data_IF_975969107935
#
_entry.id   IF_975969107935
#
_cell.length_a   1.000
_cell.length_b   1.000
_cell.length_c   1.000
_cell.angle_alpha   90.00
_cell.angle_beta   90.00
_cell.angle_gamma   90.00
#
_symmetry.space_group_name_H-M   'P 1'
#
loop_
_entity.id
_entity.type
_entity.pdbx_description
1 polymer ?
#
# COMPACT_ATOMS: atom_id res chain seq x y z
N UNK A 1 7.00 -16.27 22.42
CA UNK A 1 6.98 -15.05 22.77
C UNK A 1 7.82 -14.01 21.90
N UNK A 2 7.59 -14.03 20.84
CA UNK A 2 7.98 -13.10 19.93
C UNK A 2 7.50 -11.25 19.65
N UNK A 3 7.92 -10.35 20.79
CA UNK A 3 7.97 -9.29 20.93
C UNK A 3 6.95 -8.65 19.22
N UNK A 4 6.29 -8.11 18.72
CA UNK A 4 6.34 -7.76 17.76
C UNK A 4 6.48 -6.74 17.80
N UNK A 5 7.51 -6.65 17.01
CA UNK A 5 8.60 -5.21 16.58
C UNK A 5 8.04 -4.16 15.64
N UNK A 6 7.40 -2.95 16.48
CA UNK A 6 7.11 -2.40 15.51
C UNK A 6 8.43 -1.82 14.33
N UNK A 7 7.44 -1.28 13.17
CA UNK A 7 9.28 -1.01 11.90
C UNK A 7 8.88 0.38 11.54
N UNK A 8 9.89 0.83 10.90
CA UNK A 8 10.47 1.96 10.44
C UNK A 8 9.76 1.84 8.61
N UNK A 9 9.60 3.13 8.46
CA UNK A 9 9.84 3.30 7.01
C UNK A 9 10.48 4.65 6.70
N UNK A 10 11.30 4.62 5.82
CA UNK A 10 12.03 6.03 5.66
C UNK A 10 11.31 6.74 5.20
N UNK A 11 10.91 7.85 5.38
CA UNK A 11 10.34 9.43 5.14
C UNK A 11 9.02 9.65 5.87
N UNK A 12 8.53 8.10 6.88
CA UNK A 12 7.40 8.39 7.74
C UNK A 12 7.70 8.18 9.11
N UNK A 13 6.99 9.30 9.75
CA UNK A 13 6.93 9.39 11.12
C UNK A 13 6.49 8.37 11.76
N UNK A 14 5.45 8.37 11.33
CA UNK A 14 4.30 6.84 11.97
C UNK A 14 5.38 5.69 11.88
N UNK A 15 5.04 4.74 13.24
CA UNK A 15 5.73 3.28 13.42
C UNK A 15 4.43 2.17 12.64
N UNK A 16 5.00 1.42 12.49
CA UNK A 16 4.19 0.68 11.71
C UNK A 16 4.22 -0.71 12.27
N UNK A 17 2.95 -1.13 12.87
CA UNK A 17 2.33 -2.94 13.41
C UNK A 17 3.18 -3.82 12.36
N UNK A 18 3.69 -4.93 12.21
CA UNK A 18 4.62 -5.78 11.16
C UNK A 18 3.25 -6.44 10.16
N UNK A 19 1.43 -6.58 10.62
CA UNK A 19 0.96 -7.19 10.03
C UNK A 19 0.02 -6.39 9.69
N UNK A 20 -0.07 -5.98 8.72
CA UNK A 20 -1.13 -5.17 7.54
C UNK A 20 -2.76 -5.53 7.87
N UNK A 21 -3.28 -5.20 8.02
CA UNK A 21 -5.19 -5.04 7.87
C UNK A 21 -5.35 -4.46 6.59
N UNK A 22 -6.18 -5.59 5.77
CA UNK A 22 -6.85 -5.47 4.55
C UNK A 22 -8.04 -5.34 4.24
N UNK A 23 -8.54 -4.13 3.27
CA UNK A 23 -9.89 -3.65 3.81
C UNK A 23 -10.57 -3.86 2.72
N UNK A 24 -10.30 -5.02 2.27
CA UNK A 24 -11.24 -5.57 0.41
C UNK A 24 -12.08 -6.38 1.12
N UNK A 25 -12.55 -7.12 2.34
CA UNK A 25 -13.23 -8.13 2.55
C UNK A 25 -14.44 -7.89 3.37
N UNK A 26 -14.71 -6.46 3.52
CA UNK A 26 -16.00 -6.11 4.63
C UNK A 26 -17.36 -5.89 4.05
N UNK A 27 -18.10 -7.28 4.94
CA UNK A 27 -19.79 -6.95 4.41
C UNK A 27 -20.77 -6.16 4.53
N UNK A 28 -20.29 -5.52 5.47
CA UNK A 28 -21.08 -3.99 5.96
C UNK A 28 -20.49 -3.16 7.16
N UNK A 29 -20.95 -1.98 7.35
CA UNK A 29 -20.17 -1.05 8.18
C UNK A 29 -19.41 -1.67 9.13
N UNK A 30 -20.70 -2.39 10.15
CA UNK A 30 -20.59 -2.93 11.88
C UNK A 30 -19.64 -4.03 11.64
N UNK A 31 -19.73 -4.68 10.58
CA UNK A 31 -18.61 -6.04 10.12
C UNK A 31 -17.47 -5.18 10.17
N UNK A 32 -17.45 -4.14 9.12
CA UNK A 32 -15.65 -3.67 9.39
C UNK A 32 -15.50 -3.11 10.63
N UNK A 33 -16.33 -2.16 11.14
CA UNK A 33 -16.20 -1.52 12.65
C UNK A 33 -15.57 -2.52 13.76
N UNK A 34 -16.36 -3.82 13.91
CA UNK A 34 -15.86 -4.94 14.89
C UNK A 34 -14.56 -5.59 14.23
N UNK A 35 -13.97 -5.41 13.31
CA UNK A 35 -13.19 -6.13 12.64
C UNK A 35 -11.20 -5.19 12.82
N UNK A 36 -11.40 -3.76 12.46
CA UNK A 36 -11.03 -2.49 12.73
C UNK A 36 -10.50 -2.47 14.43
N UNK A 37 -11.54 -2.86 15.32
CA UNK A 37 -11.39 -2.66 16.51
C UNK A 37 -10.66 -3.56 17.39
N UNK A 38 -10.94 -4.81 16.54
CA UNK A 38 -10.36 -6.12 17.26
C UNK A 38 -8.95 -5.75 16.50
N UNK A 39 -8.52 -5.68 15.40
CA UNK A 39 -7.30 -5.49 14.91
C UNK A 39 -6.41 -4.39 16.04
N UNK A 40 -6.75 -3.21 16.08
CA UNK A 40 -5.82 -2.06 16.91
C UNK A 40 -6.01 -2.83 18.25
N UNK A 41 -6.85 -3.10 18.83
CA UNK A 41 -6.92 -3.93 20.27
C UNK A 41 -6.01 -4.79 20.20
N UNK A 42 -5.17 -5.19 19.06
CA UNK A 42 -4.23 -5.92 18.74
C UNK A 42 -2.66 -5.23 18.99
N UNK A 43 -2.85 -4.21 18.55
CA UNK A 43 -1.68 -3.28 18.53
C UNK A 43 -1.39 -2.84 17.04
N UNK A 44 -2.11 -3.26 16.03
CA UNK A 44 -2.55 -3.11 14.20
C UNK A 44 -2.84 -1.76 14.58
N UNK A 45 -2.09 -1.13 13.52
CA UNK A 45 -2.16 0.63 13.15
C UNK A 45 -2.34 0.73 11.48
N UNK A 46 -1.95 -0.60 10.89
CA UNK A 46 -1.81 -0.14 9.75
C UNK A 46 -2.60 -0.61 8.67
N UNK A 47 -3.67 -0.01 7.36
CA UNK A 47 -4.29 -0.42 6.45
C UNK A 47 -4.27 -0.17 5.87
N UNK A 48 -4.52 -1.32 4.81
CA UNK A 48 -4.14 -1.55 3.04
C UNK A 48 -5.97 -1.30 2.72
N UNK A 49 -5.87 -0.50 2.29
CA UNK A 49 -6.99 -0.19 1.17
C UNK A 49 -7.12 0.16 -0.40
N UNK A 50 -7.74 0.06 -1.29
CA UNK A 50 -7.19 0.64 -2.64
C UNK A 50 -8.45 1.04 -3.20
N UNK A 51 -8.56 2.03 -4.36
CA UNK A 51 -9.01 2.79 -4.47
C UNK A 51 -11.00 1.68 -5.42
N UNK A 52 -10.35 0.40 -5.84
CA UNK A 52 -10.94 -0.51 -6.61
C UNK A 52 -11.87 -1.17 -5.75
N UNK A 53 -11.31 -1.28 -4.14
CA UNK A 53 -12.02 -2.61 -3.13
C UNK A 53 -13.20 -1.84 -2.83
N UNK A 54 -14.13 -3.45 -3.04
CA UNK A 54 -15.28 -3.42 -2.67
C UNK A 54 -16.21 -2.06 -3.49
N UNK A 55 -15.71 -2.00 -4.36
CA UNK A 55 -16.63 -0.68 -5.27
C UNK A 55 -16.42 0.50 -4.52
N UNK A 56 -15.70 0.82 -3.80
CA UNK A 56 -15.28 2.26 -3.09
C UNK A 56 -15.51 2.26 -1.65
N UNK A 57 -16.44 0.91 -1.06
CA UNK A 57 -17.19 0.77 -0.02
C UNK A 57 -16.06 0.39 1.39
N UNK A 58 -15.10 0.17 0.82
CA UNK A 58 -14.02 0.04 1.52
C UNK A 58 -13.08 1.38 2.15
N UNK A 59 -13.08 1.98 1.18
CA UNK A 59 -12.45 3.76 1.76
C UNK A 59 -13.44 4.32 2.61
N UNK A 60 -14.76 3.91 2.31
CA UNK A 60 -15.99 4.76 3.41
C UNK A 60 -15.99 4.01 4.30
N UNK A 61 -15.77 2.84 4.79
CA UNK A 61 -16.05 2.03 6.04
C UNK A 61 -14.68 2.71 7.19
N UNK A 62 -13.82 2.65 6.44
CA UNK A 62 -12.39 3.18 6.82
C UNK A 62 -12.78 4.64 7.31
N UNK A 63 -13.15 5.48 6.37
CA UNK A 63 -13.45 7.04 6.86
C UNK A 63 -14.13 7.18 7.92
N UNK A 64 -15.16 6.54 8.03
CA UNK A 64 -16.71 6.44 9.05
C UNK A 64 -15.64 5.84 10.11
N UNK A 65 -15.15 4.70 10.23
CA UNK A 65 -14.57 4.06 11.73
C UNK A 65 -13.42 5.49 12.02
N UNK A 66 -12.75 5.65 11.04
CA UNK A 66 -11.36 6.97 11.47
C UNK A 66 -12.16 7.94 12.23
N UNK A 67 -13.77 8.50 11.74
CA UNK A 67 -13.99 9.79 12.11
C UNK A 67 -14.69 9.36 13.80
N UNK A 68 -15.25 8.22 13.84
CA UNK A 68 -15.86 7.68 14.50
C UNK A 68 -14.99 7.60 16.01
N UNK A 69 -13.59 6.86 15.91
CA UNK A 69 -12.44 6.75 17.16
C UNK A 69 -11.89 8.25 16.94
N UNK A 70 -11.74 9.23 16.14
CA UNK A 70 -11.04 10.27 16.11
C UNK A 70 -9.32 9.69 16.01
N UNK A 71 -9.06 8.75 15.23
CA UNK A 71 -7.54 7.87 15.52
C UNK A 71 -6.67 8.11 14.12
N UNK A 72 -7.16 9.25 13.33
CA UNK A 72 -6.28 9.38 12.02
C UNK A 72 -4.84 9.42 12.55
N UNK A 73 -4.20 9.86 13.37
CA UNK A 73 -2.79 10.34 13.53
C UNK A 73 -2.20 9.34 14.34
N UNK A 74 -3.06 8.42 14.47
CA UNK A 74 -2.77 7.29 15.73
C UNK A 74 -2.57 6.10 14.23
N UNK A 75 -2.99 5.92 12.83
CA UNK A 75 -3.11 5.00 12.17
C UNK A 75 -2.33 5.23 11.14
N UNK A 76 -1.71 4.55 10.14
CA UNK A 76 -1.44 4.60 9.03
C UNK A 76 -2.06 3.99 8.03
N UNK A 77 -2.29 4.90 6.82
CA UNK A 77 -3.20 4.44 5.92
C UNK A 77 -2.73 4.48 4.54
N UNK A 78 -2.70 3.04 3.98
CA UNK A 78 -1.90 2.74 2.81
C UNK A 78 -2.97 2.55 1.70
N UNK A 79 -3.05 3.28 0.69
CA UNK A 79 -4.23 3.57 -0.26
C UNK A 79 -3.52 3.55 -1.71
N UNK A 80 -3.85 2.62 -2.58
CA UNK A 80 -3.47 2.25 -3.64
C UNK A 80 -4.63 2.36 -5.16
N UNK A 81 -3.86 3.15 -6.39
CA UNK A 81 -5.11 3.91 -7.56
C UNK A 81 -4.18 3.10 -8.61
N UNK A 82 -4.35 3.79 -9.71
CA UNK A 82 -3.99 3.04 -11.07
C UNK A 82 -3.94 1.72 -11.43
N UNK A 83 -5.02 0.98 -11.08
CA UNK A 83 -5.13 -0.14 -11.90
C UNK A 83 -5.86 -0.18 -13.04
N UNK A 84 -5.31 -1.14 -14.01
CA UNK A 84 -5.54 -1.44 -15.13
C UNK A 84 -7.17 -1.42 -14.93
N UNK A 85 -7.87 -0.67 -16.33
CA UNK A 85 -7.36 0.34 -17.57
C UNK A 85 -6.47 1.20 -17.01
N UNK A 86 -6.91 1.95 -15.73
CA UNK A 86 -6.50 3.12 -16.34
C UNK A 86 -5.41 3.13 -14.98
N UNK A 87 -4.25 2.68 -15.94
CA UNK A 87 -2.77 2.62 -15.08
C UNK A 87 -2.12 3.75 -15.74
N UNK A 88 -2.15 4.57 -15.26
CA UNK A 88 -1.74 5.89 -16.43
C UNK A 88 -1.70 7.19 -15.70
N UNK A 89 -0.54 8.04 -15.63
CA UNK A 89 -0.19 9.13 -14.04
C UNK A 89 -1.56 9.85 -14.48
N UNK A 90 -2.12 10.54 -15.61
CA UNK A 90 -3.19 11.09 -15.34
C UNK A 90 -4.28 10.93 -13.97
N UNK A 91 -4.80 9.59 -14.00
CA UNK A 91 -5.31 8.80 -13.43
C UNK A 91 -5.70 8.88 -11.99
N UNK A 92 -4.55 8.80 -11.40
CA UNK A 92 -3.01 9.45 -10.10
C UNK A 92 -4.41 10.52 -9.64
N UNK A 93 -4.31 11.50 -9.40
CA UNK A 93 -4.85 12.44 -9.13
C UNK A 93 -6.27 12.36 -8.65
N UNK A 94 -6.75 12.24 -10.13
CA UNK A 94 -8.36 12.14 -9.66
C UNK A 94 -8.94 10.75 -8.81
N UNK A 95 -8.62 9.87 -8.68
CA UNK A 95 -8.41 8.33 -7.55
C UNK A 95 -7.65 8.89 -6.90
N UNK A 96 -7.12 9.42 -6.17
CA UNK A 96 -6.23 9.65 -4.95
C UNK A 96 -7.45 11.18 -4.44
N UNK A 97 -7.94 11.77 -4.88
CA UNK A 97 -9.02 12.96 -4.57
C UNK A 97 -10.39 12.79 -4.20
N UNK A 98 -10.80 11.23 -4.88
CA UNK A 98 -12.00 10.55 -4.04
C UNK A 98 -11.80 9.55 -3.51
N UNK A 99 -10.46 8.86 -3.19
CA UNK A 99 -10.01 8.13 -2.03
C UNK A 99 -9.97 8.80 -0.69
N UNK A 100 -9.39 10.04 -0.89
CA UNK A 100 -9.46 10.77 0.61
C UNK A 100 -10.35 11.85 0.97
N UNK A 101 -11.37 11.69 -0.30
CA UNK A 101 -12.85 12.41 0.37
C UNK A 101 -13.63 11.24 0.99
N UNK A 102 -13.31 9.97 0.30
CA UNK A 102 -13.89 8.81 1.08
C UNK A 102 -13.39 8.33 2.13
N UNK A 103 -12.56 8.63 2.41
CA UNK A 103 -11.63 8.58 3.47
C UNK A 103 -12.01 9.54 4.98
N UNK A 104 -12.15 10.99 4.19
CA UNK A 104 -12.71 12.02 5.05
C UNK A 104 -11.22 12.29 5.66
N UNK A 105 -10.53 12.11 5.32
CA UNK A 105 -9.33 12.75 5.19
C UNK A 105 -8.01 13.75 3.99
N UNK A 106 -7.10 14.10 4.65
CA UNK A 106 -6.24 15.28 4.00
C UNK A 106 -4.92 14.60 3.36
N UNK A 107 -4.86 13.46 4.00
CA UNK A 107 -3.82 12.93 3.26
C UNK A 107 -3.78 11.04 3.46
N UNK A 108 -3.11 10.57 2.47
CA UNK A 108 -2.48 9.29 3.06
C UNK A 108 -1.29 9.31 3.58
N UNK A 109 -0.49 8.25 4.28
CA UNK A 109 0.60 8.10 4.87
C UNK A 109 1.22 7.12 3.86
N UNK A 110 0.83 6.76 3.17
CA UNK A 110 1.14 5.42 2.04
C UNK A 110 0.33 5.36 0.92
N UNK A 111 1.16 5.90 -0.27
CA UNK A 111 0.57 5.33 -1.70
C UNK A 111 1.16 4.99 -2.48
N UNK A 112 0.28 3.80 -3.33
CA UNK A 112 0.77 2.84 -3.60
C UNK A 112 0.30 2.51 -5.38
N UNK A 113 0.76 2.63 -6.43
CA UNK A 113 0.72 2.06 -7.80
C UNK A 113 0.31 0.75 -7.75
N UNK A 114 -1.00 0.36 -8.08
CA UNK A 114 -1.76 -1.04 -7.85
C UNK A 114 -1.38 -1.67 -8.88
N UNK A 115 -0.59 -1.13 -10.01
CA UNK A 115 -0.22 -2.43 -11.30
C UNK A 115 0.91 -1.09 -11.60
N UNK A 116 1.36 -1.49 -12.82
CA UNK A 116 2.33 -1.22 -14.14
C UNK A 116 2.04 -0.86 -15.05
N UNK A 117 2.48 0.16 -16.36
CA UNK A 117 1.78 -0.07 -17.64
C UNK A 117 3.07 -0.03 -18.10
N UNK A 118 3.59 -0.75 -19.04
CA UNK A 118 4.78 -0.52 -19.69
C UNK A 118 5.24 0.27 -20.61
N UNK A 119 3.93 0.86 -21.36
CA UNK A 119 3.13 1.61 -22.60
C UNK A 119 4.03 3.76 -21.95
N UNK A 120 3.97 3.55 -20.68
CA UNK A 120 4.51 5.11 -19.59
C UNK A 120 6.08 4.97 -19.36
N UNK A 121 6.53 6.03 -19.51
CA UNK A 121 7.78 5.87 -18.86
C UNK A 121 7.71 6.18 -17.64
N UNK A 122 8.85 5.27 -16.74
CA UNK A 122 8.97 5.72 -15.43
C UNK A 122 8.73 7.08 -14.72
N UNK A 123 9.25 7.75 -15.42
CA UNK A 123 9.51 9.16 -15.50
C UNK A 123 8.29 10.19 -14.84
N UNK A 124 7.19 9.76 -15.67
CA UNK A 124 6.35 10.46 -15.57
C UNK A 124 5.34 9.37 -14.44
N UNK A 125 5.41 8.63 -14.20
CA UNK A 125 5.07 8.04 -12.80
C UNK A 125 5.20 8.80 -11.56
N UNK A 126 6.79 8.64 -11.51
CA UNK A 126 7.75 9.51 -10.87
C UNK A 126 7.49 11.22 -10.33
N UNK A 127 7.13 11.79 -11.73
CA UNK A 127 7.21 12.97 -11.22
C UNK A 127 5.90 13.32 -11.29
N UNK A 128 4.99 12.69 -11.15
CA UNK A 128 3.29 12.85 -10.76
C UNK A 128 3.36 12.71 -9.72
N UNK A 129 3.78 11.59 -9.03
CA UNK A 129 3.95 10.86 -7.15
C UNK A 129 4.53 11.96 -6.68
N UNK A 130 5.48 12.90 -6.94
CA UNK A 130 6.49 13.62 -5.79
C UNK A 130 5.55 15.06 -5.94
N UNK A 131 4.87 15.55 -7.16
CA UNK A 131 3.89 16.36 -7.46
C UNK A 131 2.88 16.23 -5.94
N UNK A 132 2.61 15.03 -5.69
CA UNK A 132 1.73 15.07 -4.92
C UNK A 132 2.27 14.96 -3.56
N UNK A 133 3.26 14.46 -3.30
CA UNK A 133 3.99 14.26 -2.33
C UNK A 133 3.53 15.73 -1.83
N UNK A 134 4.42 16.76 -2.78
CA UNK A 134 5.29 18.06 -2.38
C UNK A 134 4.03 19.04 -1.95
N UNK A 135 2.80 18.49 -2.37
CA UNK A 135 1.58 18.89 -1.80
C UNK A 135 1.02 18.59 -0.71
N UNK A 136 1.51 17.54 -0.25
CA UNK A 136 1.21 17.07 1.29
C UNK A 136 -0.05 15.81 1.56
N UNK A 137 -0.44 15.45 0.00
CA UNK A 137 -0.88 14.41 -0.32
C UNK A 137 -1.00 12.70 0.11
N UNK A 138 0.29 13.24 -0.18
CA UNK A 138 0.31 11.29 0.33
C UNK A 138 2.27 11.64 1.38
N UNK A 139 2.74 10.76 2.01
CA UNK A 139 3.40 10.76 2.63
C UNK A 139 5.00 10.17 2.18
N UNK A 140 4.83 9.03 1.87
CA UNK A 140 5.76 8.02 0.79
C UNK A 140 4.39 7.61 0.00
N UNK A 141 5.79 6.60 -1.38
CA UNK A 141 5.11 6.51 -2.25
C UNK A 141 5.55 4.69 -2.70
N UNK A 142 5.05 3.92 -2.74
CA UNK A 142 5.84 2.93 -3.67
C UNK A 142 4.96 2.33 -4.66
N UNK A 143 5.23 0.77 -4.92
CA UNK A 143 4.46 0.18 -6.16
C UNK A 143 4.44 -0.93 -6.01
N UNK A 144 3.11 -1.86 -6.35
CA UNK A 144 2.53 -2.93 -6.52
C UNK A 144 2.71 -3.94 -7.64
N UNK A 145 2.96 -5.01 -7.68
CA UNK A 145 3.16 -5.70 -9.06
C UNK A 145 4.02 -5.14 -10.05
N UNK A 146 5.11 -4.55 -9.56
CA UNK A 146 5.93 -4.14 -10.55
C UNK A 146 7.07 -5.09 -10.76
N UNK A 147 7.91 -5.40 -12.36
CA UNK A 147 9.05 -6.05 -12.07
C UNK A 147 10.51 -5.25 -11.93
N UNK A 148 11.36 -6.29 -11.46
CA UNK A 148 12.31 -5.52 -10.88
C UNK A 148 12.96 -4.41 -11.50
N UNK A 149 13.10 -4.64 -13.32
CA UNK A 149 13.63 -4.14 -13.88
C UNK A 149 13.06 -2.16 -13.63
N UNK A 150 12.03 -2.33 -14.47
CA UNK A 150 10.85 -1.38 -14.01
C UNK A 150 10.89 -0.60 -12.74
N UNK A 151 11.34 -1.06 -11.66
CA UNK A 151 11.00 -0.74 -10.20
C UNK A 151 12.71 -0.05 -10.03
N UNK A 152 13.69 -0.93 -10.90
CA UNK A 152 15.26 0.12 -10.58
C UNK A 152 15.06 1.25 -11.24
N UNK A 153 14.43 1.09 -12.53
CA UNK A 153 15.00 2.39 -13.54
C UNK A 153 13.73 3.45 -12.63
N UNK A 154 13.32 3.35 -12.66
CA UNK A 154 12.44 4.59 -11.93
C UNK A 154 12.82 4.82 -10.64
N UNK A 155 13.46 4.01 -9.80
CA UNK A 155 14.33 4.62 -8.51
C UNK A 155 15.71 5.29 -9.09
N UNK A 156 16.43 5.05 -10.22
CA UNK A 156 17.38 5.71 -10.74
C UNK A 156 17.55 6.97 -11.59
N UNK A 157 15.63 7.08 -12.47
CA UNK A 157 15.47 8.33 -12.92
C UNK A 157 15.16 9.33 -10.83
N UNK A 158 14.11 8.55 -10.47
CA UNK A 158 14.15 9.91 -9.14
C UNK A 158 15.39 10.19 -8.75
N UNK A 159 16.77 9.03 -8.42
CA UNK A 159 17.72 9.78 -7.80
C UNK A 159 18.42 10.78 -8.60
N UNK A 160 18.88 10.41 -9.83
CA UNK A 160 19.17 11.44 -10.89
C UNK A 160 18.58 12.69 -11.41
N UNK A 161 17.66 12.87 -10.55
CA UNK A 161 16.77 14.23 -10.59
C UNK A 161 16.18 14.35 -9.22
N UNK A 162 16.71 14.00 -8.30
CA UNK A 162 16.53 14.49 -6.87
C UNK A 162 15.26 14.25 -6.52
N UNK A 163 14.73 13.64 -7.15
CA UNK A 163 13.59 13.38 -6.31
C UNK A 163 13.46 12.32 -5.36
N UNK A 164 12.61 11.96 -4.67
CA UNK A 164 12.01 10.59 -4.23
C UNK A 164 11.30 9.46 -4.79
N UNK A 165 12.87 8.31 -4.63
CA UNK A 165 11.91 7.34 -5.31
C UNK A 165 10.79 6.52 -3.71
N UNK A 166 10.69 5.82 -5.17
CA UNK A 166 9.78 3.92 -4.39
C UNK A 166 10.61 4.07 -2.78
N UNK A 167 9.48 3.32 -1.74
CA UNK A 167 10.43 3.24 -0.40
C UNK A 167 9.76 1.93 0.14
N UNK A 168 8.79 1.17 -1.09
CA UNK A 168 8.04 -0.20 -0.51
C UNK A 168 7.54 -0.47 -1.99
N UNK A 169 7.66 -1.97 -2.05
CA UNK A 169 7.02 -2.52 -2.55
C UNK A 169 5.90 -3.44 -1.96
N UNK A 170 4.41 -3.53 -2.89
CA UNK A 170 3.68 -4.40 -2.44
C UNK A 170 3.38 -5.30 -3.50
N UNK A 171 4.44 -6.49 -3.95
CA UNK A 171 4.06 -7.25 -4.64
C UNK A 171 3.76 -8.69 -3.74
N UNK A 172 3.38 -9.27 -4.75
CA UNK A 172 2.98 -11.01 -4.14
C UNK A 172 4.24 -11.83 -3.83
N UNK A 173 4.86 -12.08 -2.82
CA UNK A 173 5.73 -12.50 -2.30
C UNK A 173 5.10 -13.95 -1.89
N UNK A 174 5.89 -15.07 -2.87
CA UNK A 174 5.36 -16.86 -2.11
C UNK A 174 6.90 -17.49 -1.69
N UNK A 175 6.87 -18.10 -0.43
CA UNK A 175 8.04 -18.64 -0.09
C UNK A 175 8.09 -19.98 -1.26
N UNK A 176 7.12 -20.37 -1.87
CA UNK A 176 7.31 -21.32 -2.77
C UNK A 176 7.35 -20.24 -4.20
N UNK A 177 8.36 -20.64 -5.00
CA UNK A 177 8.20 -20.28 -6.50
C UNK A 177 7.05 -20.55 -7.27
N UNK A 178 6.60 -19.60 -7.57
CA UNK A 178 5.35 -19.36 -8.43
C UNK A 178 5.84 -19.73 -9.65
N UNK A 179 5.36 -20.46 -10.23
CA UNK A 179 5.53 -20.36 -12.28
C UNK A 179 4.82 -19.93 -13.15
N UNK A 180 3.78 -19.30 -12.71
CA UNK A 180 3.30 -17.92 -12.87
C UNK A 180 2.67 -17.52 -12.20
N UNK A 181 2.63 -16.47 -12.11
CA UNK A 181 1.58 -15.02 -11.70
C UNK A 181 -0.05 -15.91 -11.25
N UNK A 182 -0.58 -15.18 -10.41
CA UNK A 182 -1.70 -15.59 -9.97
C UNK A 182 -3.09 -15.36 -10.61
N UNK A 183 -2.83 -13.92 -11.25
CA UNK A 183 -3.79 -13.13 -12.52
C UNK A 183 -2.76 -12.85 -13.08
N UNK A 184 -3.43 -12.34 -14.57
CA UNK A 184 -2.32 -11.22 -15.39
C UNK A 184 -2.12 -10.07 -14.51
N UNK A 185 -0.91 -9.57 -14.89
CA UNK A 185 -0.14 -8.41 -14.33
C UNK A 185 0.02 -8.31 -12.95
N UNK A 186 0.16 -9.60 -12.19
CA UNK A 186 0.78 -9.92 -11.04
C UNK A 186 2.08 -10.66 -10.86
N UNK A 187 2.84 -9.92 -10.27
CA UNK A 187 4.14 -10.44 -10.10
C UNK A 187 5.03 -11.02 -8.90
N UNK A 188 5.47 -12.18 -8.93
CA UNK A 188 6.40 -12.84 -7.60
C UNK A 188 7.18 -12.16 -7.49
N UNK A 189 7.61 -11.34 -6.22
CA UNK A 189 8.53 -11.11 -5.91
C UNK A 189 9.78 -11.96 -4.94
N UNK A 190 9.53 -13.27 -4.96
CA UNK A 190 10.21 -14.49 -4.36
C UNK A 190 11.71 -14.76 -5.06
N UNK A 191 12.16 -14.00 -5.66
CA UNK A 191 12.98 -14.25 -6.55
C UNK A 191 14.02 -13.42 -5.69
N UNK A 192 15.59 -14.52 -5.60
CA UNK A 192 16.99 -13.56 -4.51
C UNK A 192 17.42 -12.06 -5.44
N UNK A 193 17.59 -11.84 -6.65
CA UNK A 193 17.76 -11.10 -7.37
C UNK A 193 17.05 -9.74 -6.81
N UNK A 194 15.83 -10.27 -6.55
CA UNK A 194 14.74 -8.80 -6.68
C UNK A 194 14.69 -8.65 -4.57
N UNK A 195 14.88 -9.79 -3.99
CA UNK A 195 14.88 -9.57 -2.78
C UNK A 195 16.71 -8.47 -2.11
N UNK A 196 17.02 -9.24 -3.02
CA UNK A 196 18.99 -8.47 -2.73
C UNK A 196 18.71 -6.99 -3.05
N UNK A 197 17.64 -6.45 -4.12
CA UNK A 197 17.77 -5.52 -4.35
C UNK A 197 17.13 -4.36 -3.31
N UNK A 198 16.17 -4.76 -2.86
CA UNK A 198 15.19 -4.35 -1.93
C UNK A 198 15.86 -4.09 -0.59
N UNK A 199 16.99 -5.38 -0.26
CA UNK A 199 17.70 -5.35 1.02
C UNK A 199 18.51 -3.88 1.03
N UNK A 200 19.64 -4.12 -0.32
CA UNK A 200 20.57 -2.88 -0.47
C UNK A 200 20.05 -2.05 -0.62
N UNK A 201 18.87 -1.41 -0.65
CA UNK A 201 18.63 -0.04 -1.19
C UNK A 201 17.14 0.38 0.00
N UNK A 202 17.22 -0.75 1.12
CA UNK A 202 16.63 -0.36 2.73
C UNK A 202 14.91 0.22 2.10
N UNK A 203 14.49 -1.27 0.88
CA UNK A 203 12.73 -0.81 0.61
C UNK A 203 12.36 -2.06 1.58
N UNK A 204 11.34 -1.45 2.03
CA UNK A 204 10.22 -2.30 2.37
C UNK A 204 9.40 -3.21 1.77
N UNK A 205 9.15 -4.36 2.19
CA UNK A 205 8.51 -4.97 1.38
C UNK A 205 6.43 -4.99 2.29
N UNK A 206 5.69 -5.07 1.46
CA UNK A 206 4.73 -4.62 2.40
C UNK A 206 3.93 -6.22 1.96
N UNK A 207 2.93 -7.01 3.10
CA UNK A 207 2.23 -8.22 2.72
C UNK A 207 1.30 -8.30 2.08
N UNK A 208 0.59 -9.09 1.41
CA UNK A 208 -0.83 -8.84 0.87
C UNK A 208 -1.46 -8.65 2.03
N UNK A 209 -2.68 -7.99 1.82
CA UNK A 209 -3.92 -8.05 2.53
C UNK A 209 -4.38 -9.35 3.16
N UNK A 210 -4.09 -10.16 1.85
CA UNK A 210 -4.63 -11.70 2.72
C UNK A 210 -4.43 -12.47 3.70
N UNK A 211 -3.03 -11.80 3.78
CA UNK A 211 -2.19 -12.61 4.72
C UNK A 211 -2.68 -12.12 6.97
N UNK A 212 -3.81 -10.77 6.39
CA UNK A 212 -3.51 -10.56 8.06
C UNK A 212 -4.95 -11.52 8.22
N UNK A 213 -5.73 -11.58 6.98
CA UNK A 213 -7.21 -12.38 7.39
C UNK A 213 -6.54 -13.89 7.94
N UNK A 214 -5.56 -14.62 7.62
CA UNK A 214 -4.91 -15.88 7.98
C UNK A 214 -5.10 -15.56 9.73
N UNK A 215 -4.05 -13.96 9.87
CA UNK A 215 -3.72 -14.10 11.40
C UNK A 215 -5.03 -14.13 12.09
N UNK A 216 -5.99 -13.30 11.72
CA UNK A 216 -7.34 -13.13 12.66
C UNK A 216 -7.99 -14.63 12.65
N UNK A 217 -7.97 -15.43 11.91
CA UNK A 217 -9.08 -17.33 12.12
C UNK A 217 -7.86 -17.69 13.19
N UNK A 218 -6.46 -17.71 12.95
CA UNK A 218 -5.77 -18.64 13.69
C UNK A 218 -6.00 -18.31 15.48
N UNK A 219 -6.43 -16.82 15.63
CA UNK A 219 -6.62 -16.42 16.75
C UNK A 219 -8.01 -16.86 17.74
N UNK A 220 -8.57 -17.36 16.96
CA UNK A 220 -10.09 -17.77 17.36
C UNK A 220 -10.70 -19.45 17.84
N UNK A 221 -9.36 -19.83 17.75
CA UNK A 221 -9.22 -21.60 18.44
C UNK A 221 -8.01 -20.98 19.83
#
# INVERSE_FOLDING_TARGET
RGSSQMKKLPGLSKTLFPIVFGCDNQSDANHAFAMFDHYTSLGGNVFDTAYIYNDGMSDQYLGRWINARNNREEIVVLGKGAHSPDCFPSAIRPQLEETLNRLQSNYLDIYCLHRDNLDVPVSEFIDSLNDLREEGLIKVFGASNWSLDRFKEANEYAHSTNQQPFTLISNNFSLARMIEPVWPGCISCSEEDFKSYLEANQIAIFPWSSQARGFFLDQQE
#
